data_IF_805418698156
#
_entry.id   IF_805418698156
#
_cell.length_a   1.000
_cell.length_b   1.000
_cell.length_c   1.000
_cell.angle_alpha   90.00
_cell.angle_beta   90.00
_cell.angle_gamma   90.00
#
_symmetry.space_group_name_H-M   'P 1'
#
loop_
_entity.id
_entity.type
_entity.pdbx_description
1 polymer ?
#
# COMPACT_ATOMS: atom_id res chain seq x y z
N UNK A 1 26.22 20.52 2.07
CA UNK A 1 26.33 21.28 3.83
C UNK A 1 25.37 19.60 3.95
N UNK A 2 26.07 18.40 4.62
CA UNK A 2 25.25 17.39 4.58
C UNK A 2 24.61 17.21 6.18
N UNK A 3 23.16 17.51 6.09
CA UNK A 3 22.65 17.11 7.76
C UNK A 3 22.60 16.28 8.26
N UNK A 4 23.65 15.95 8.80
CA UNK A 4 23.26 14.38 9.44
C UNK A 4 22.77 14.30 11.02
N UNK A 5 21.05 14.98 10.64
CA UNK A 5 20.09 14.65 11.56
C UNK A 5 20.37 13.44 12.05
N UNK A 6 20.72 13.08 13.24
CA UNK A 6 20.92 11.93 14.06
C UNK A 6 20.02 12.18 14.67
N UNK A 7 18.73 11.45 15.00
CA UNK A 7 17.33 11.50 15.96
C UNK A 7 17.94 11.15 17.31
N UNK A 8 17.40 11.80 18.47
CA UNK A 8 18.31 11.84 19.49
C UNK A 8 18.02 10.47 20.25
N UNK A 9 18.99 10.25 20.82
CA UNK A 9 19.11 8.33 21.23
C UNK A 9 17.99 8.29 21.99
N UNK A 10 16.79 8.69 22.63
CA UNK A 10 15.84 8.14 23.37
C UNK A 10 14.69 7.88 22.35
N UNK A 11 14.61 8.76 21.28
CA UNK A 11 13.60 8.52 20.28
C UNK A 11 14.67 7.38 18.98
N UNK A 12 15.52 6.95 19.09
CA UNK A 12 16.21 5.93 18.31
C UNK A 12 15.75 4.76 19.37
N UNK A 13 15.78 4.83 20.59
CA UNK A 13 15.50 3.49 21.56
C UNK A 13 14.13 3.19 21.55
N UNK A 14 13.07 4.12 21.88
CA UNK A 14 11.80 4.03 21.13
C UNK A 14 11.26 3.23 20.23
N UNK A 15 12.20 3.58 18.79
CA UNK A 15 12.09 3.37 17.65
C UNK A 15 12.21 1.92 17.63
N UNK A 16 13.56 1.26 18.30
CA UNK A 16 14.11 0.27 18.13
C UNK A 16 13.47 -0.68 19.12
N UNK A 17 12.38 -0.35 20.33
CA UNK A 17 12.11 -1.12 21.01
C UNK A 17 10.59 -1.45 20.58
N UNK A 18 9.85 -0.66 19.55
CA UNK A 18 8.76 -1.07 18.58
C UNK A 18 8.70 -2.00 17.60
N UNK A 19 10.04 -1.67 16.94
CA UNK A 19 10.37 -2.56 16.24
C UNK A 19 10.79 -3.84 16.55
N UNK A 20 12.12 -4.33 17.52
CA UNK A 20 11.44 -5.66 18.50
C UNK A 20 10.44 -5.78 18.94
N UNK A 21 9.20 -5.40 19.60
CA UNK A 21 8.20 -6.03 20.13
C UNK A 21 7.53 -6.40 18.72
N UNK A 22 7.11 -5.67 17.97
CA UNK A 22 6.87 -5.73 16.32
C UNK A 22 7.23 -7.43 15.57
N UNK A 23 8.75 -7.28 15.72
CA UNK A 23 9.42 -8.92 15.28
C UNK A 23 9.15 -9.55 16.32
N UNK A 24 8.87 -9.69 17.41
CA UNK A 24 9.18 -10.40 18.70
C UNK A 24 7.34 -10.99 18.48
N UNK A 25 6.18 -10.28 18.07
CA UNK A 25 4.70 -10.71 18.29
C UNK A 25 4.55 -11.24 16.78
N UNK A 26 5.29 -11.14 15.37
CA UNK A 26 6.12 -11.63 14.31
C UNK A 26 5.79 -12.94 14.27
N UNK A 27 7.20 -13.21 14.88
CA UNK A 27 7.67 -14.95 15.20
C UNK A 27 6.98 -15.19 15.99
N UNK A 28 6.31 -14.90 17.17
CA UNK A 28 5.39 -16.03 17.72
C UNK A 28 3.98 -16.71 17.20
N UNK A 29 3.82 -15.44 16.09
CA UNK A 29 2.60 -16.27 15.16
C UNK A 29 3.36 -17.02 14.18
N UNK A 30 4.22 -16.83 13.71
CA UNK A 30 5.46 -17.75 12.71
C UNK A 30 5.55 -19.11 13.43
N UNK A 31 5.49 -18.69 14.55
CA UNK A 31 5.94 -20.47 15.55
C UNK A 31 5.12 -20.89 16.16
N UNK A 32 3.73 -20.44 16.53
CA UNK A 32 2.57 -20.86 16.54
C UNK A 32 2.07 -21.76 15.51
N UNK A 33 1.59 -21.00 14.24
CA UNK A 33 1.77 -21.68 12.77
C UNK A 33 2.94 -22.60 12.46
N UNK A 34 4.02 -22.41 12.67
CA UNK A 34 4.74 -23.84 12.52
C UNK A 34 4.55 -24.98 13.10
N UNK A 35 3.99 -25.02 14.11
CA UNK A 35 3.91 -25.85 15.35
C UNK A 35 2.27 -26.69 15.16
N UNK A 36 1.59 -25.82 14.95
CA UNK A 36 0.16 -26.46 13.62
C UNK A 36 0.39 -27.17 12.91
N UNK A 37 1.12 -26.78 11.91
CA UNK A 37 1.34 -27.46 10.63
C UNK A 37 2.16 -28.76 10.89
N UNK A 38 2.85 -29.15 12.00
CA UNK A 38 3.83 -30.00 12.19
C UNK A 38 2.81 -31.03 12.75
N UNK A 39 1.82 -30.64 13.37
CA UNK A 39 0.90 -31.97 14.00
C UNK A 39 -0.20 -32.39 12.88
N UNK A 40 -0.43 -31.63 11.48
CA UNK A 40 -1.14 -31.81 10.17
C UNK A 40 -0.42 -32.53 9.85
N UNK A 41 0.28 -33.60 10.01
CA UNK A 41 0.63 -34.60 9.00
C UNK A 41 0.06 -35.55 8.32
N UNK A 42 -0.93 -34.99 7.19
CA UNK A 42 -1.45 -35.50 6.80
C UNK A 42 -1.53 -35.28 5.13
N UNK A 43 -0.85 -34.10 4.92
CA UNK A 43 -0.15 -33.25 3.78
C UNK A 43 0.23 -32.06 3.97
N UNK A 44 1.58 -31.66 4.77
CA UNK A 44 1.33 -29.91 5.33
C UNK A 44 1.75 -29.23 4.13
N UNK A 45 0.59 -29.11 2.82
CA UNK A 45 0.64 -27.83 1.98
C UNK A 45 1.15 -26.35 2.85
N UNK A 46 2.69 -26.14 2.66
CA UNK A 46 3.40 -25.01 3.18
C UNK A 46 2.47 -23.39 3.43
N UNK A 47 1.86 -22.78 3.83
CA UNK A 47 1.10 -21.63 3.55
C UNK A 47 2.20 -21.05 2.03
N UNK A 48 3.41 -20.92 2.40
CA UNK A 48 4.40 -20.22 1.16
C UNK A 48 3.89 -21.36 -0.26
N UNK A 49 3.88 -22.52 0.14
CA UNK A 49 3.28 -23.55 -1.43
C UNK A 49 2.14 -22.85 -2.14
N UNK A 50 0.61 -22.62 -0.52
CA UNK A 50 -0.34 -21.75 -1.57
C UNK A 50 -0.29 -20.71 -2.02
N UNK A 51 0.64 -20.03 -1.43
CA UNK A 51 1.10 -18.57 -2.07
C UNK A 51 1.35 -18.68 -3.28
N UNK A 52 2.49 -19.57 -3.69
CA UNK A 52 3.34 -19.66 -4.71
C UNK A 52 2.34 -20.28 -5.57
N UNK A 53 1.50 -21.86 -5.29
CA UNK A 53 0.86 -21.82 -6.44
C UNK A 53 -0.33 -20.66 -6.51
N UNK A 54 -0.86 -19.83 -6.05
CA UNK A 54 -1.66 -18.90 -6.02
C UNK A 54 -1.12 -18.17 -6.89
N UNK A 55 0.06 -17.58 -6.90
CA UNK A 55 0.68 -16.48 -7.72
C UNK A 55 0.72 -17.06 -9.29
N UNK A 56 1.16 -17.88 -9.03
CA UNK A 56 1.38 -18.76 -10.49
C UNK A 56 0.55 -19.63 -11.63
N UNK A 57 -0.90 -19.88 -11.12
CA UNK A 57 -2.14 -20.41 -10.98
C UNK A 57 -3.19 -19.61 -10.78
N UNK A 58 -3.88 -19.03 -9.85
CA UNK A 58 -5.08 -18.28 -10.10
C UNK A 58 -4.98 -16.51 -10.71
N UNK A 59 -3.67 -16.29 -9.83
CA UNK A 59 -3.17 -14.84 -10.04
C UNK A 59 -2.41 -14.24 -11.12
N UNK A 60 -1.95 -15.64 -11.69
CA UNK A 60 -0.73 -15.18 -13.62
C UNK A 60 -1.76 -14.78 -14.50
N UNK A 61 -3.14 -14.99 -14.68
CA UNK A 61 -3.21 -14.39 -15.88
C UNK A 61 -4.28 -12.81 -15.01
N UNK A 62 -5.05 -12.68 -14.46
CA UNK A 62 -5.10 -11.39 -13.77
C UNK A 62 -3.85 -10.58 -14.16
N UNK A 63 -2.56 -10.77 -13.49
CA UNK A 63 -1.85 -9.81 -13.24
C UNK A 63 -0.76 -9.36 -14.79
N UNK A 64 -1.19 -10.60 -15.24
CA UNK A 64 -0.50 -10.59 -16.52
C UNK A 64 -1.14 -9.53 -17.51
N UNK A 65 -2.68 -9.51 -17.22
CA UNK A 65 -3.70 -8.69 -18.00
C UNK A 65 -3.71 -7.37 -17.67
N UNK A 66 -3.62 -7.42 -16.32
CA UNK A 66 -4.08 -5.72 -15.57
C UNK A 66 -1.83 -5.35 -16.06
N UNK A 67 -1.27 -5.86 -15.48
CA UNK A 67 -0.07 -5.29 -15.75
C UNK A 67 0.16 -4.88 -17.85
N UNK A 68 0.22 -5.94 -18.26
CA UNK A 68 0.37 -5.76 -20.04
C UNK A 68 -0.80 -4.55 -20.26
N UNK A 69 -1.65 -4.62 -19.78
CA UNK A 69 -2.92 -3.51 -20.47
C UNK A 69 -2.23 -2.35 -19.28
N UNK A 70 -1.88 -2.09 -18.35
CA UNK A 70 -1.48 -1.12 -18.00
C UNK A 70 -0.21 -0.44 -18.79
N UNK A 71 0.78 -1.49 -18.86
CA UNK A 71 1.82 -1.19 -20.01
C UNK A 71 1.55 -0.37 -21.25
N UNK A 72 0.64 -1.39 -22.28
CA UNK A 72 -0.02 -0.89 -23.42
C UNK A 72 -0.66 0.40 -23.11
N UNK A 73 -1.63 0.40 -22.12
CA UNK A 73 -2.58 1.72 -22.22
C UNK A 73 -1.76 2.67 -22.05
N UNK A 74 -1.18 3.00 -20.72
CA UNK A 74 0.12 3.78 -20.41
C UNK A 74 0.48 4.29 -21.66
N UNK A 75 1.36 3.46 -22.81
CA UNK A 75 2.31 3.36 -23.59
C UNK A 75 1.51 4.35 -24.92
N UNK A 76 0.31 4.05 -25.25
CA UNK A 76 -0.80 4.73 -25.79
C UNK A 76 -0.71 5.93 -25.51
N UNK A 77 -1.90 6.02 -24.11
CA UNK A 77 -2.31 7.44 -23.99
C UNK A 77 -0.83 8.06 -23.19
N UNK A 78 0.32 8.08 -22.88
CA UNK A 78 1.45 8.40 -22.45
C UNK A 78 1.90 9.03 -23.95
N UNK A 79 1.73 8.49 -25.29
CA UNK A 79 2.08 9.00 -26.44
C UNK A 79 1.23 10.15 -26.84
N UNK A 80 -0.13 9.84 -26.61
CA UNK A 80 -1.09 11.10 -26.94
C UNK A 80 -1.42 12.22 -26.15
N UNK A 81 -1.38 11.93 -24.39
CA UNK A 81 -1.54 12.84 -23.93
C UNK A 81 -0.27 13.05 -22.69
N UNK A 82 0.72 13.30 -23.05
CA UNK A 82 1.95 12.90 -22.29
C UNK A 82 1.93 14.47 -20.92
N UNK A 83 1.26 15.09 -20.78
CA UNK A 83 1.00 16.26 -19.98
C UNK A 83 -0.24 15.29 -18.68
N UNK A 84 -0.89 14.49 -19.43
CA UNK A 84 -1.77 13.75 -18.25
C UNK A 84 -1.68 12.37 -17.64
N UNK A 85 -0.47 12.10 -18.09
CA UNK A 85 0.34 10.08 -17.84
C UNK A 85 0.17 10.16 -16.21
N UNK A 86 0.10 11.04 -15.11
CA UNK A 86 -0.58 10.43 -14.31
C UNK A 86 -1.30 10.25 -13.40
N UNK A 87 -2.58 10.94 -14.29
CA UNK A 87 -3.99 10.73 -14.11
C UNK A 87 -4.86 10.16 -14.94
N UNK A 88 -3.79 9.42 -15.98
CA UNK A 88 -4.25 8.10 -16.70
C UNK A 88 -3.79 7.34 -15.94
N UNK A 89 -2.58 6.89 -15.39
CA UNK A 89 -2.36 6.28 -14.58
C UNK A 89 -3.03 5.20 -13.34
N UNK A 90 -3.49 7.07 -12.50
CA UNK A 90 -4.33 6.98 -11.47
C UNK A 90 -6.11 6.20 -11.43
N UNK A 91 -6.48 7.00 -13.19
CA UNK A 91 -7.96 6.39 -13.20
C UNK A 91 -7.51 4.67 -13.82
N UNK A 92 -6.75 4.36 -14.07
CA UNK A 92 -6.50 2.92 -14.80
C UNK A 92 -6.50 2.31 -13.43
N UNK A 93 -5.27 2.53 -12.33
CA UNK A 93 -5.31 1.96 -11.07
C UNK A 93 -6.90 1.38 -10.27
N UNK A 94 -7.27 3.21 -10.59
CA UNK A 94 -8.81 2.80 -9.62
C UNK A 94 -9.64 1.88 -10.65
N UNK A 95 -9.79 1.82 -11.95
CA UNK A 95 -10.39 0.94 -12.57
C UNK A 95 -10.02 -0.43 -12.33
N UNK A 96 -8.88 -0.71 -12.29
CA UNK A 96 -8.62 -2.10 -12.03
C UNK A 96 -8.77 -2.45 -10.73
N UNK A 97 -8.40 -2.03 -9.48
CA UNK A 97 -9.10 -1.94 -8.14
C UNK A 97 -10.76 -1.97 -8.19
N UNK A 98 -11.04 -1.42 -8.85
CA UNK A 98 -12.63 -1.67 -9.00
C UNK A 98 -13.41 -2.59 -9.24
N UNK A 99 -12.42 -3.35 -10.40
CA UNK A 99 -12.89 -4.57 -11.91
C UNK A 99 -12.57 -5.80 -11.17
N UNK A 100 -11.33 -6.17 -10.16
CA UNK A 100 -11.04 -6.63 -9.62
C UNK A 100 -11.30 -7.35 -8.14
N UNK A 101 -11.31 -5.88 -7.34
CA UNK A 101 -12.23 -6.58 -5.83
C UNK A 101 -13.31 -5.82 -5.63
N UNK A 102 -13.94 -4.93 -6.78
CA UNK A 102 -15.00 -4.39 -6.24
C UNK A 102 -15.17 -2.83 -6.01
N UNK A 103 -16.50 -2.41 -5.83
CA UNK A 103 -16.33 -1.20 -5.37
C UNK A 103 -16.37 -0.35 -3.93
N UNK A 104 -16.64 -1.64 -2.92
CA UNK A 104 -16.30 -1.53 -1.68
C UNK A 104 -15.04 -1.56 -0.88
N UNK A 105 -14.51 -2.57 -1.32
CA UNK A 105 -12.87 -2.37 -1.39
C UNK A 105 -11.85 -1.08 -1.84
N UNK A 106 -12.77 -0.34 -3.26
CA UNK A 106 -12.13 1.02 -3.15
C UNK A 106 -12.78 2.00 -2.36
N UNK A 107 -13.70 1.83 -2.03
CA UNK A 107 -13.96 3.04 -0.96
C UNK A 107 -13.61 2.44 0.93
N UNK A 108 -12.91 1.47 0.64
CA UNK A 108 -12.32 1.41 1.89
C UNK A 108 -11.04 2.32 1.69
N UNK A 109 -10.10 1.74 0.51
CA UNK A 109 -9.17 2.24 0.14
C UNK A 109 -9.18 4.02 0.34
N UNK A 110 -9.91 4.43 -0.48
CA UNK A 110 -10.34 6.00 -0.68
C UNK A 110 -10.73 6.54 0.77
N UNK A 111 -11.07 5.72 1.84
CA UNK A 111 -12.30 6.17 3.20
C UNK A 111 -9.97 6.86 3.74
N UNK A 112 -9.31 5.31 3.69
CA UNK A 112 -7.88 5.45 4.38
C UNK A 112 -7.10 6.96 3.80
N UNK A 113 -7.15 7.03 2.50
CA UNK A 113 -6.62 8.35 1.67
C UNK A 113 -7.07 9.44 2.71
N UNK A 114 -8.63 9.81 2.71
CA UNK A 114 -9.20 10.76 3.16
C UNK A 114 -8.75 11.13 4.86
N UNK A 115 -8.91 9.70 5.23
CA UNK A 115 -8.46 9.89 6.98
C UNK A 115 -7.34 10.24 6.91
N UNK A 116 -6.14 9.99 6.45
CA UNK A 116 -4.62 10.53 6.58
C UNK A 116 -4.46 11.39 5.98
N UNK A 117 -5.44 12.20 4.41
CA UNK A 117 -4.96 13.09 4.04
C UNK A 117 -5.44 14.15 5.26
N UNK A 118 -7.05 13.96 5.97
CA UNK A 118 -7.08 15.09 6.76
C UNK A 118 -6.41 15.35 8.18
N UNK A 119 -5.24 14.04 8.17
CA UNK A 119 -4.51 14.03 9.67
C UNK A 119 -3.00 15.09 9.07
N UNK A 120 -2.81 14.61 7.69
CA UNK A 120 -1.69 15.60 7.24
C UNK A 120 -1.79 16.90 6.67
N UNK A 121 -3.06 17.61 7.01
CA UNK A 121 -3.53 18.77 7.29
C UNK A 121 -2.96 19.00 8.54
N UNK A 122 -3.09 18.76 9.57
CA UNK A 122 -2.53 19.17 10.88
C UNK A 122 -0.85 19.54 11.02
N UNK A 123 -0.31 18.75 9.96
CA UNK A 123 1.13 19.21 9.86
C UNK A 123 2.06 18.56 10.92
N UNK A 124 1.26 17.77 11.51
CA UNK A 124 1.94 16.98 13.07
C UNK A 124 2.30 15.59 12.85
N UNK A 125 3.57 15.28 12.73
CA UNK A 125 4.43 14.36 12.58
C UNK A 125 4.01 13.21 13.35
N UNK A 126 3.56 13.32 14.79
CA UNK A 126 3.26 12.16 15.75
C UNK A 126 1.81 11.84 15.18
N UNK A 127 1.20 13.05 15.13
CA UNK A 127 -0.60 12.71 14.42
C UNK A 127 -0.56 11.69 13.68
N UNK A 128 0.56 12.07 12.45
CA UNK A 128 0.95 11.19 11.27
C UNK A 128 1.02 9.63 11.64
N UNK A 129 1.50 9.57 12.51
CA UNK A 129 2.55 7.90 12.87
C UNK A 129 1.32 7.13 13.70
N UNK A 130 0.79 8.37 14.46
CA UNK A 130 -0.73 7.41 15.39
C UNK A 130 -1.63 6.94 15.14
N UNK A 131 -2.04 8.08 13.84
CA UNK A 131 -2.89 7.33 12.64
C UNK A 131 -2.69 6.44 11.76
N UNK A 132 -1.41 6.80 11.29
CA UNK A 132 -1.16 5.42 10.72
C UNK A 132 -0.97 4.28 11.15
N UNK A 133 -0.45 4.16 11.99
CA UNK A 133 -0.34 2.89 13.07
C UNK A 133 -1.69 2.28 13.61
N UNK A 134 -2.95 3.75 13.85
CA UNK A 134 -4.00 2.76 14.48
C UNK A 134 -4.87 2.49 13.03
N UNK A 135 -4.20 2.65 11.51
CA UNK A 135 -5.54 2.46 10.75
C UNK A 135 -4.51 0.69 10.50
N UNK A 136 -3.46 0.93 10.27
CA UNK A 136 -2.91 -0.70 10.10
C UNK A 136 -3.13 -1.56 11.32
N UNK A 137 -3.56 -0.97 12.42
CA UNK A 137 -4.12 -1.98 13.41
C UNK A 137 -5.42 -2.23 13.40
N UNK A 138 -6.03 -1.35 12.54
CA UNK A 138 -7.59 -1.73 12.33
C UNK A 138 -7.98 -2.40 11.46
N UNK A 139 -7.30 -2.88 10.32
CA UNK A 139 -7.31 -4.15 9.55
C UNK A 139 -7.08 -5.53 9.93
N UNK A 140 -6.73 -5.87 11.30
CA UNK A 140 -6.40 -6.72 12.04
C UNK A 140 -7.56 -6.93 13.12
N UNK A 141 -7.86 -5.75 13.75
CA UNK A 141 -8.72 -5.89 14.85
C UNK A 141 -10.00 -6.16 14.51
N UNK A 142 -10.37 -6.95 15.33
CA UNK A 142 -12.32 -6.88 15.53
C UNK A 142 -13.02 -5.51 16.05
N UNK A 143 -14.02 -5.18 15.67
CA UNK A 143 -14.85 -5.78 14.64
C UNK A 143 -14.45 -5.27 13.27
N UNK A 144 -14.14 -4.30 13.52
CA UNK A 144 -13.47 -3.46 12.18
C UNK A 144 -12.84 -4.64 10.87
N UNK A 145 -12.25 -5.88 10.95
CA UNK A 145 -11.55 -6.76 10.28
C UNK A 145 -13.12 -7.43 10.04
N UNK A 146 -13.90 -7.82 10.64
CA UNK A 146 -15.23 -8.71 9.87
C UNK A 146 -15.76 -7.87 9.18
N UNK A 147 -15.74 -6.71 9.62
CA UNK A 147 -16.71 -6.04 8.55
C UNK A 147 -16.45 -5.12 7.44
N UNK A 148 -14.91 -4.83 7.43
CA UNK A 148 -14.08 -4.59 6.15
C UNK A 148 -14.39 -5.83 5.28
N UNK A 149 -14.15 -7.06 5.58
CA UNK A 149 -14.18 -8.30 4.46
C UNK A 149 -16.33 -8.56 4.04
N UNK A 150 -16.68 -8.33 4.90
CA UNK A 150 -17.84 -8.62 5.03
C UNK A 150 -18.78 -8.00 3.70
N UNK A 151 -18.02 -6.47 3.57
CA UNK A 151 -18.12 -5.84 2.36
C UNK A 151 -17.38 -6.13 0.97
N UNK A 152 -16.52 -6.52 1.13
CA UNK A 152 -15.89 -7.28 -0.10
C UNK A 152 -16.35 -8.56 -0.73
N UNK A 153 -17.81 -8.81 -1.58
CA UNK A 153 -18.31 -9.50 -1.99
C UNK A 153 -18.25 -10.00 -3.01
N UNK A 154 -16.63 -11.05 -3.21
CA UNK A 154 -16.46 -11.56 -4.51
C UNK A 154 -15.74 -12.98 -4.55
N UNK A 155 -16.20 -13.60 -5.53
CA UNK A 155 -15.97 -15.42 -5.71
C UNK A 155 -14.93 -16.15 -5.80
N UNK A 156 -13.40 -15.15 -5.29
CA UNK A 156 -11.84 -15.28 -5.70
C UNK A 156 -11.31 -15.67 -4.34
N UNK A 157 -11.13 -16.76 -4.61
CA UNK A 157 -10.06 -17.42 -3.18
C UNK A 157 -9.15 -16.33 -2.74
N UNK A 158 -8.25 -15.34 -3.47
CA UNK A 158 -7.44 -14.52 -3.48
C UNK A 158 -7.94 -12.91 -2.75
N UNK A 159 -9.32 -13.26 -2.65
CA UNK A 159 -9.43 -11.72 -1.91
C UNK A 159 -8.82 -11.54 -0.45
N UNK A 160 -8.83 -12.22 0.42
CA UNK A 160 -8.29 -12.06 1.26
C UNK A 160 -6.58 -11.20 1.62
N UNK A 161 -5.71 -12.04 0.54
CA UNK A 161 -4.65 -11.36 0.80
C UNK A 161 -4.42 -10.38 -0.02
N UNK A 162 -5.15 -9.94 -1.54
CA UNK A 162 -4.88 -8.93 -1.38
C UNK A 162 -5.88 -7.75 -1.44
N UNK A 163 -6.68 -8.04 -0.21
CA UNK A 163 -7.32 -7.37 0.56
C UNK A 163 -6.53 -6.51 1.95
N UNK A 164 -5.94 -7.45 2.78
CA UNK A 164 -4.47 -7.33 3.77
C UNK A 164 -3.58 -6.61 3.43
N UNK A 165 -2.69 -7.40 2.21
CA UNK A 165 -1.80 -6.24 1.45
C UNK A 165 -2.24 -5.27 0.52
N UNK A 166 -3.14 -5.11 -0.19
CA UNK A 166 -3.65 -4.02 -0.96
C UNK A 166 -3.54 -2.62 0.20
N UNK A 167 -4.25 -3.22 1.17
CA UNK A 167 -5.23 -1.72 2.19
C UNK A 167 -3.73 -1.61 3.37
N UNK A 168 -3.28 -2.73 3.38
CA UNK A 168 -1.74 -2.45 4.05
C UNK A 168 -0.43 -1.40 3.01
N UNK A 169 -0.43 -2.12 1.96
CA UNK A 169 0.56 -0.93 1.53
C UNK A 169 -0.22 0.13 0.58
N UNK A 170 -1.42 0.55 0.79
CA UNK A 170 -1.95 2.06 0.91
C UNK A 170 -2.01 2.22 2.54
N UNK A 171 -2.11 2.41 3.32
CA UNK A 171 -2.06 2.70 4.64
C UNK A 171 -0.41 3.47 4.37
N UNK A 172 0.53 2.88 4.46
CA UNK A 172 2.20 3.12 4.70
C UNK A 172 2.48 4.11 3.38
N UNK A 173 1.37 3.80 2.22
CA UNK A 173 1.97 5.51 1.25
C UNK A 173 1.20 6.77 2.00
N UNK A 174 -0.08 6.27 2.30
CA UNK A 174 -0.86 7.74 3.20
C UNK A 174 -0.19 7.86 4.11
N UNK A 175 1.01 7.11 4.62
CA UNK A 175 1.81 7.53 6.59
C UNK A 175 2.76 8.57 5.45
N UNK A 176 3.49 7.59 4.51
CA UNK A 176 4.22 8.42 3.78
C UNK A 176 4.11 10.00 3.21
N UNK A 177 3.28 9.67 2.57
CA UNK A 177 2.64 11.21 2.26
C UNK A 177 2.33 12.07 3.43
N UNK A 178 1.78 11.69 4.12
CA UNK A 178 1.41 12.50 5.69
C UNK A 178 2.08 12.82 6.22
N UNK A 179 3.68 12.48 6.38
CA UNK A 179 4.93 12.76 6.97
C UNK A 179 5.22 13.27 5.87
N UNK A 180 5.76 13.53 4.89
CA UNK A 180 6.30 14.25 3.77
C UNK A 180 5.97 15.69 4.09
N UNK A 181 4.58 16.04 3.54
CA UNK A 181 3.16 16.86 3.42
C UNK A 181 3.65 17.79 4.76
N UNK A 182 3.95 16.97 6.26
CA UNK A 182 4.11 17.79 6.77
C UNK A 182 5.24 18.64 7.45
N UNK A 183 6.51 17.96 7.07
CA UNK A 183 7.79 18.62 6.82
C UNK A 183 7.98 19.93 5.80
N UNK A 184 7.02 20.02 5.07
CA UNK A 184 7.35 20.80 3.80
C UNK A 184 6.46 22.27 4.55
N UNK A 185 7.53 22.83 4.59
CA UNK A 185 7.49 24.48 4.83
C UNK A 185 6.45 25.12 4.56
N UNK A 186 6.19 24.84 2.89
CA UNK A 186 4.86 26.17 2.16
C UNK A 186 4.02 24.83 1.87
N UNK A 187 2.71 25.22 1.98
CA UNK A 187 1.34 24.57 1.31
C UNK A 187 1.60 22.97 1.64
N UNK A 188 0.62 22.33 1.62
CA UNK A 188 0.28 20.58 1.49
C UNK A 188 -0.16 19.96 0.11
N UNK A 189 0.92 18.99 -0.24
CA UNK A 189 0.20 18.43 -1.84
C UNK A 189 -1.41 18.14 -1.38
N UNK A 190 -1.84 18.50 -2.93
CA UNK A 190 -3.02 18.12 -3.07
C UNK A 190 -3.57 16.72 -3.00
N UNK A 191 -5.10 16.53 -2.76
CA UNK A 191 -5.49 14.97 -1.86
C UNK A 191 -5.89 13.95 -3.66
N UNK A 192 -5.46 14.67 -4.89
CA UNK A 192 -4.97 14.20 -5.77
C UNK A 192 -3.78 13.75 -6.38
N UNK A 193 -2.67 14.37 -5.74
CA UNK A 193 -1.70 13.82 -5.34
C UNK A 193 -1.06 12.70 -4.77
N UNK A 194 -2.18 12.82 -3.81
CA UNK A 194 -1.98 11.33 -3.08
C UNK A 194 -2.97 10.19 -3.49
N UNK A 195 -3.82 10.24 -4.55
CA UNK A 195 -4.77 9.63 -4.62
C UNK A 195 -3.72 8.94 -6.09
N UNK A 196 -2.64 9.95 -7.04
CA UNK A 196 -2.14 9.48 -8.02
C UNK A 196 -0.95 8.71 -7.56
N UNK A 197 -0.57 8.65 -5.83
CA UNK A 197 0.59 7.76 -5.36
C UNK A 197 -0.51 6.64 -4.99
N UNK A 198 -1.36 6.89 -4.79
CA UNK A 198 -2.12 5.30 -4.03
C UNK A 198 -2.27 4.47 -5.24
N UNK A 199 -2.95 5.20 -6.10
CA UNK A 199 -3.32 4.31 -6.91
C UNK A 199 -2.30 4.21 -8.79
N UNK A 200 -1.05 4.15 -8.34
CA UNK A 200 -0.19 3.87 -9.08
C UNK A 200 -0.31 2.42 -9.34
N UNK A 201 -0.27 2.07 -10.33
CA UNK A 201 -0.40 0.06 -10.58
C UNK A 201 0.66 -0.59 -10.36
N UNK A 202 1.76 -0.09 -10.37
CA UNK A 202 3.29 -0.78 -10.56
C UNK A 202 3.47 -0.78 -9.08
N UNK A 203 3.18 -0.10 -8.14
CA UNK A 203 3.13 -0.21 -6.45
C UNK A 203 2.01 -0.44 -6.00
N UNK A 204 0.71 -1.17 -6.66
CA UNK A 204 -0.44 -1.28 -5.65
C UNK A 204 -0.79 -2.19 -4.82
N UNK A 205 -0.65 -3.67 -5.25
CA UNK A 205 -1.05 -4.84 -4.29
C UNK A 205 0.60 -4.96 -3.22
N UNK A 206 2.04 -4.98 -3.90
CA UNK A 206 3.07 -5.80 -3.78
C UNK A 206 4.51 -4.79 -4.19
N UNK A 207 4.51 -3.95 -5.03
CA UNK A 207 5.39 -3.08 -5.78
C UNK A 207 6.41 -2.44 -4.70
N UNK A 208 7.55 -2.25 -5.29
CA UNK A 208 8.51 -1.48 -4.17
C UNK A 208 8.12 -0.23 -3.57
N UNK A 209 8.41 -0.26 -1.96
CA UNK A 209 7.85 0.63 -1.32
C UNK A 209 8.93 2.11 -1.45
N UNK A 210 7.74 3.02 -2.37
CA UNK A 210 9.05 4.09 -2.95
C UNK A 210 8.05 5.39 -1.99
N UNK A 211 8.93 6.21 -1.40
CA UNK A 211 8.44 7.14 -0.54
C UNK A 211 8.04 7.98 -1.13
N UNK A 212 6.25 8.68 -1.08
CA UNK A 212 5.93 9.91 -1.56
C UNK A 212 6.91 11.23 -2.02
N UNK A 213 7.95 11.21 -1.87
CA UNK A 213 9.09 12.81 -2.53
C UNK A 213 9.44 11.90 -3.67
N UNK A 214 10.27 10.73 -3.62
CA UNK A 214 10.55 10.09 -4.94
C UNK A 214 9.82 10.19 -5.82
N UNK A 215 8.50 9.16 -5.53
CA UNK A 215 7.32 9.16 -6.72
C UNK A 215 7.11 10.60 -7.45
N UNK A 216 6.53 12.02 -6.36
CA UNK A 216 6.35 12.73 -6.92
C UNK A 216 7.51 13.48 -7.04
N UNK A 217 8.78 13.27 -7.57
CA UNK A 217 9.83 13.95 -8.34
C UNK A 217 9.93 13.29 -9.58
N UNK A 218 9.55 11.90 -9.66
CA UNK A 218 9.86 10.93 -10.72
C UNK A 218 8.38 11.15 -12.07
N UNK A 219 7.51 11.35 -11.15
CA UNK A 219 6.04 12.08 -12.13
C UNK A 219 5.87 13.67 -12.54
N UNK A 220 6.31 14.12 -11.74
CA UNK A 220 6.64 15.68 -12.35
C UNK A 220 7.90 15.88 -12.87
N UNK A 221 8.71 15.17 -13.51
CA UNK A 221 10.01 15.36 -14.14
C UNK A 221 9.23 14.77 -15.88
N UNK A 222 9.08 15.69 -17.01
CA UNK A 222 8.94 15.59 -18.04
C UNK A 222 9.63 14.56 -18.35
N UNK A 223 9.39 13.68 -19.28
CA UNK A 223 9.94 12.33 -20.05
C UNK A 223 11.42 13.06 -21.15
N UNK A 224 11.36 14.34 -21.67
CA UNK A 224 11.71 14.89 -22.58
C UNK A 224 13.20 15.41 -21.82
N UNK A 225 13.30 14.90 -20.77
CA UNK A 225 14.91 15.39 -20.04
C UNK A 225 15.93 13.96 -19.92
N UNK A 226 15.50 13.15 -20.58
CA UNK A 226 16.03 11.72 -20.41
C UNK A 226 16.37 11.13 -21.41
N UNK A 227 16.48 11.82 -22.56
CA UNK A 227 17.40 11.77 -23.93
C UNK A 227 18.58 12.43 -24.53
#
# INVERSE_FOLDING_TARGET
MGVKAMLPSHELGFYALVVTCAVLYSSSGIFEASRAAVVSSRHPEDVADFEWVMWFTSFRNVIIFTLSGHVLFAKVCSMTVPQHRAVVYMLYGMLAVLGSMGLAYLMIILSHCLILYSVALAKQKWLCYVAGLCCLASIKLEPFSSWQSGFVTGAFDLQDVLFYGGSGFTIMRCMSFALESSERKEGIFSIFDLLKYNFYLPFFFFGPVMTFDQFHTQVSVPMASLS
#
